data_IF_227445283027
#
_entry.id   IF_227445283027
#
_cell.length_a   1.000
_cell.length_b   1.000
_cell.length_c   1.000
_cell.angle_alpha   90.00
_cell.angle_beta   90.00
_cell.angle_gamma   90.00
#
_symmetry.space_group_name_H-M   'P 1'
#
loop_
_entity.id
_entity.type
_entity.pdbx_description
1 polymer ?
#
# COMPACT_ATOMS: atom_id res chain seq x y z
N UNK A 1 9.28 54.05 -25.20
CA UNK A 1 10.31 53.47 -24.02
C UNK A 1 9.34 53.15 -22.62
N UNK A 2 8.20 53.77 -22.13
CA UNK A 2 7.42 53.69 -21.34
C UNK A 2 6.50 51.66 -21.41
N UNK A 3 6.41 51.23 -21.96
CA UNK A 3 5.87 50.19 -22.73
C UNK A 3 6.91 48.84 -22.26
N UNK A 4 8.08 49.24 -23.12
CA UNK A 4 9.43 48.17 -22.42
C UNK A 4 9.52 47.78 -21.18
N UNK A 5 9.82 48.94 -20.29
CA UNK A 5 9.92 49.20 -19.11
C UNK A 5 9.06 48.73 -18.18
N UNK A 6 7.30 48.82 -18.66
CA UNK A 6 6.61 47.91 -17.88
C UNK A 6 6.42 46.31 -17.84
N UNK A 7 6.73 45.77 -19.33
CA UNK A 7 7.17 44.02 -19.51
C UNK A 7 8.39 43.74 -18.49
N UNK A 8 9.57 44.38 -18.43
CA UNK A 8 10.48 44.24 -17.73
C UNK A 8 10.27 44.01 -16.06
N UNK A 9 9.58 45.08 -15.62
CA UNK A 9 9.06 45.29 -14.02
C UNK A 9 8.14 44.34 -14.21
N UNK A 10 6.94 43.58 -15.25
CA UNK A 10 6.31 42.99 -14.73
C UNK A 10 7.04 41.16 -15.28
N UNK A 11 7.79 41.28 -15.65
CA UNK A 11 8.33 40.08 -16.25
C UNK A 11 9.55 39.26 -14.22
N UNK A 12 10.31 41.07 -14.35
CA UNK A 12 10.95 40.53 -12.75
C UNK A 12 9.77 40.05 -11.27
N UNK A 13 8.56 40.84 -11.51
CA UNK A 13 7.65 40.58 -10.34
C UNK A 13 7.33 39.05 -10.16
N UNK A 14 7.12 39.05 -11.59
CA UNK A 14 6.46 37.22 -11.79
C UNK A 14 7.33 36.50 -11.51
N UNK A 15 8.72 36.71 -12.05
CA UNK A 15 9.93 35.69 -11.68
C UNK A 15 10.39 35.69 -10.09
N UNK A 16 10.39 37.41 -9.63
CA UNK A 16 9.96 37.13 -7.62
C UNK A 16 9.30 36.20 -7.08
N UNK A 17 7.67 36.17 -7.87
CA UNK A 17 6.90 35.66 -7.20
C UNK A 17 6.59 33.74 -7.57
N UNK A 18 7.50 33.61 -8.45
CA UNK A 18 7.66 32.56 -8.80
C UNK A 18 9.05 31.89 -7.92
N UNK A 19 9.70 32.66 -7.54
CA UNK A 19 11.21 32.27 -6.67
C UNK A 19 10.72 32.36 -5.29
N UNK A 20 9.62 33.00 -5.05
CA UNK A 20 9.33 32.64 -3.35
C UNK A 20 8.35 31.55 -3.52
N UNK A 21 7.67 31.08 -4.31
CA UNK A 21 6.78 30.14 -4.11
C UNK A 21 8.12 28.43 -4.12
N UNK A 22 8.84 28.60 -4.99
CA UNK A 22 9.93 27.80 -4.36
C UNK A 22 11.06 27.58 -3.45
N UNK A 23 10.96 28.94 -2.54
CA UNK A 23 11.82 29.21 -1.86
C UNK A 23 10.75 29.09 -0.77
N UNK A 24 9.82 29.15 -0.34
CA UNK A 24 8.67 28.50 0.68
C UNK A 24 9.46 26.91 1.07
N UNK A 25 10.15 26.40 1.81
CA UNK A 25 10.59 25.46 2.34
C UNK A 25 8.71 24.82 2.61
N UNK A 26 8.49 23.66 2.23
CA UNK A 26 7.15 22.97 2.37
C UNK A 26 7.56 22.93 3.99
N UNK A 27 7.03 23.62 4.91
CA UNK A 27 7.07 23.26 6.39
C UNK A 27 5.74 22.58 6.16
N UNK A 28 6.27 21.10 6.16
CA UNK A 28 6.22 19.99 7.19
C UNK A 28 6.14 20.52 8.06
N UNK A 29 4.58 20.99 8.37
CA UNK A 29 4.56 21.29 10.20
C UNK A 29 4.74 19.86 10.66
N UNK A 30 5.84 19.29 10.97
CA UNK A 30 6.42 18.68 12.08
C UNK A 30 5.90 18.40 13.11
N UNK A 31 4.52 17.61 13.90
CA UNK A 31 3.94 17.44 14.88
C UNK A 31 5.16 17.70 16.12
N UNK A 32 5.04 18.22 17.08
CA UNK A 32 6.05 17.92 18.76
C UNK A 32 5.30 16.37 18.84
N UNK A 33 6.59 15.70 19.58
CA UNK A 33 5.50 14.86 20.26
C UNK A 33 4.40 14.63 21.41
N UNK A 34 4.26 15.82 22.14
CA UNK A 34 3.47 16.03 22.65
C UNK A 34 2.01 16.38 22.18
N UNK A 35 1.59 16.77 20.32
CA UNK A 35 1.03 16.81 19.51
C UNK A 35 0.33 15.59 18.78
N UNK A 36 1.38 14.70 18.43
CA UNK A 36 1.25 13.29 18.41
C UNK A 36 0.81 12.54 19.45
N UNK A 37 0.94 12.66 20.99
CA UNK A 37 0.46 12.10 21.63
C UNK A 37 -0.82 12.96 21.91
N UNK A 38 -0.98 13.90 21.67
CA UNK A 38 -2.48 14.27 22.28
C UNK A 38 -3.74 13.74 21.15
N UNK A 39 -2.97 13.71 19.84
CA UNK A 39 -3.87 13.34 19.18
C UNK A 39 -4.37 11.16 18.74
N UNK A 40 -3.05 10.91 19.22
CA UNK A 40 -3.26 9.33 19.23
C UNK A 40 -4.31 9.22 20.45
N UNK A 41 -3.74 9.89 21.39
CA UNK A 41 -4.96 9.12 23.25
C UNK A 41 -6.45 9.73 22.43
N UNK A 42 -6.78 11.44 21.72
CA UNK A 42 -7.91 11.20 21.57
C UNK A 42 -8.88 10.69 20.55
N UNK A 43 -7.99 9.80 19.74
CA UNK A 43 -8.78 8.67 18.90
C UNK A 43 -8.87 7.24 19.57
N UNK A 44 -7.40 7.04 20.14
CA UNK A 44 -7.30 5.92 21.46
C UNK A 44 -8.56 5.80 22.11
N UNK A 45 -9.16 6.77 22.87
CA UNK A 45 -10.40 7.31 24.10
C UNK A 45 -12.01 6.81 23.70
N UNK A 46 -11.53 7.03 22.04
CA UNK A 46 -12.83 6.74 21.33
C UNK A 46 -13.22 5.36 21.05
N UNK A 47 -12.22 4.64 20.92
CA UNK A 47 -12.10 3.35 20.16
C UNK A 47 -11.94 2.09 20.96
N UNK A 48 -10.89 2.18 22.16
CA UNK A 48 -10.21 1.14 22.83
C UNK A 48 -11.13 0.84 24.12
N UNK A 49 -11.15 -0.65 23.84
CA UNK A 49 -12.27 -1.20 25.19
C UNK A 49 -13.09 -0.59 25.02
N UNK A 50 -13.98 -0.61 23.66
CA UNK A 50 -15.07 -0.23 22.91
C UNK A 50 -15.36 -0.79 21.93
N UNK A 51 -14.36 -0.57 21.09
CA UNK A 51 -15.09 -1.50 19.70
C UNK A 51 -13.80 -2.32 19.38
N UNK A 52 -12.32 -1.70 19.97
CA UNK A 52 -10.81 -2.71 19.76
C UNK A 52 -10.19 -2.43 20.84
N UNK A 53 -9.51 -4.14 20.94
CA UNK A 53 -8.93 -4.27 22.31
C UNK A 53 -7.98 -3.43 22.45
N UNK A 54 -7.36 -3.50 21.70
CA UNK A 54 -6.15 -2.55 21.87
C UNK A 54 -5.25 -2.04 19.99
N UNK A 55 -4.25 -1.07 20.57
CA UNK A 55 -4.05 -0.50 19.67
C UNK A 55 -2.25 -0.52 18.90
N UNK A 56 -1.17 -0.08 18.41
CA UNK A 56 -0.16 0.18 18.75
C UNK A 56 -0.09 1.92 17.48
N UNK A 57 0.48 3.10 17.93
CA UNK A 57 0.59 3.90 16.80
C UNK A 57 2.16 4.12 17.13
N UNK A 58 2.65 4.40 16.26
CA UNK A 58 3.91 4.37 15.53
C UNK A 58 4.48 5.74 14.46
N UNK A 59 4.49 6.46 14.42
CA UNK A 59 4.89 7.84 14.19
C UNK A 59 6.27 7.87 13.51
N UNK A 60 7.30 8.00 11.97
CA UNK A 60 8.23 8.19 12.29
C UNK A 60 8.37 9.03 11.05
N UNK A 61 9.50 10.19 11.17
CA UNK A 61 10.07 11.30 10.68
C UNK A 61 11.11 10.60 9.80
N UNK A 62 11.50 10.12 8.44
CA UNK A 62 12.31 9.85 7.98
C UNK A 62 12.83 8.65 8.69
N UNK A 63 13.83 8.25 9.11
CA UNK A 63 14.55 6.72 9.42
C UNK A 63 14.57 7.28 11.33
N UNK A 64 13.95 8.11 11.23
CA UNK A 64 13.67 8.26 13.44
C UNK A 64 12.07 7.90 13.44
N UNK A 65 11.80 7.20 14.52
CA UNK A 65 10.31 6.86 15.22
C UNK A 65 10.49 8.56 16.13
N UNK A 66 9.59 8.90 16.17
CA UNK A 66 9.43 10.31 17.17
C UNK A 66 8.41 9.79 17.71
N UNK A 67 7.15 9.10 17.69
CA UNK A 67 6.59 8.45 18.51
C UNK A 67 6.34 7.27 18.31
N UNK A 68 5.78 6.35 19.64
CA UNK A 68 5.55 4.78 20.32
C UNK A 68 5.27 4.80 20.81
N UNK A 69 3.34 4.32 20.84
CA UNK A 69 2.74 4.00 21.85
C UNK A 69 2.23 2.92 21.56
N UNK A 70 1.74 1.69 22.61
CA UNK A 70 0.82 0.93 23.22
C UNK A 70 -0.70 1.89 23.86
N UNK A 71 -2.27 1.13 23.40
CA UNK A 71 -3.06 1.37 24.04
C UNK A 71 -4.12 -0.06 24.19
N UNK A 72 -4.56 -0.34 25.23
CA UNK A 72 -5.56 -1.13 25.52
C UNK A 72 -4.56 -2.46 25.59
N UNK A 73 -5.11 -4.25 25.50
CA UNK A 73 -4.53 -5.17 25.49
C UNK A 73 -4.01 -5.42 24.42
N UNK A 74 -2.90 -6.61 23.97
CA UNK A 74 -2.82 -7.48 23.15
C UNK A 74 -3.28 -8.70 23.03
N UNK A 75 -3.85 -9.33 24.62
CA UNK A 75 -4.04 -10.62 25.10
C UNK A 75 -5.35 -9.80 25.93
N UNK A 76 -6.15 -10.29 25.67
CA UNK A 76 -7.23 -9.89 26.99
C UNK A 76 -7.87 -10.73 27.87
N UNK A 77 -7.03 -12.49 27.40
CA UNK A 77 -7.62 -13.16 28.23
C UNK A 77 -6.27 -13.12 29.80
N UNK A 78 -5.64 -12.80 29.38
CA UNK A 78 -4.05 -12.85 30.10
C UNK A 78 -4.01 -10.89 30.47
N UNK A 79 -4.49 -10.31 30.12
CA UNK A 79 -3.92 -8.96 30.44
C UNK A 79 -2.75 -8.31 30.24
N UNK A 80 -2.42 -8.81 28.96
CA UNK A 80 -1.18 -8.69 28.39
C UNK A 80 -1.25 -6.92 28.02
N UNK A 81 -0.77 -6.24 28.34
CA UNK A 81 -0.90 -4.61 27.75
C UNK A 81 -0.06 -4.70 26.39
N UNK A 82 -0.49 -3.76 25.48
CA UNK A 82 -0.29 -3.76 23.99
C UNK A 82 1.08 -2.40 24.58
N UNK A 83 2.23 -3.40 23.39
CA UNK A 83 3.71 -2.62 23.41
C UNK A 83 4.01 -2.93 21.94
N UNK A 84 4.43 -1.12 21.67
CA UNK A 84 4.55 -0.76 20.04
C UNK A 84 6.20 -1.48 19.57
N UNK A 85 6.79 -2.32 21.00
CA UNK A 85 8.57 -2.89 20.41
C UNK A 85 8.19 -4.41 20.31
N UNK A 86 7.13 -4.73 20.93
CA UNK A 86 6.99 -6.26 21.17
C UNK A 86 5.65 -7.21 20.50
N UNK A 87 4.67 -6.23 20.90
CA UNK A 87 3.43 -6.68 19.98
C UNK A 87 3.71 -7.18 18.95
N UNK A 88 3.19 -8.29 18.33
CA UNK A 88 3.30 -8.65 16.90
C UNK A 88 1.55 -8.91 16.27
N UNK A 89 1.37 -8.19 14.91
CA UNK A 89 0.08 -8.01 14.50
C UNK A 89 0.25 -8.52 13.02
N UNK A 90 -0.90 -9.21 12.29
CA UNK A 90 -0.90 -9.49 11.33
C UNK A 90 -0.69 -8.63 10.20
N UNK A 91 0.10 -7.96 9.46
CA UNK A 91 0.20 -7.03 8.57
C UNK A 91 -0.74 -7.10 7.29
N UNK A 92 -1.65 -8.01 6.95
CA UNK A 92 -2.69 -8.03 6.00
C UNK A 92 -2.28 -7.87 5.00
N UNK A 93 -3.06 -6.80 4.04
CA UNK A 93 -2.63 -6.63 2.69
C UNK A 93 -1.31 -5.47 2.98
N UNK A 94 -0.98 -5.17 4.11
CA UNK A 94 0.49 -4.09 4.00
C UNK A 94 1.69 -5.44 3.29
N UNK A 95 1.46 -6.29 3.53
CA UNK A 95 2.25 -7.89 2.65
C UNK A 95 2.29 -7.35 1.81
N UNK A 96 1.16 -6.92 1.09
CA UNK A 96 1.84 -6.83 -0.62
C UNK A 96 2.67 -5.50 -1.13
N UNK A 97 2.78 -4.92 -0.22
CA UNK A 97 4.12 -3.50 -0.42
C UNK A 97 5.64 -4.45 -0.68
N UNK A 98 5.61 -5.45 0.07
CA UNK A 98 6.98 -6.21 0.07
C UNK A 98 6.51 -7.11 -1.66
N UNK A 99 5.48 -7.50 -1.86
CA UNK A 99 5.78 -8.25 -3.33
C UNK A 99 5.95 -7.23 -4.08
N UNK A 100 5.61 -6.15 -4.22
CA UNK A 100 5.77 -4.81 -5.08
C UNK A 100 6.81 -4.61 -5.10
N UNK A 101 7.64 -4.14 -4.24
CA UNK A 101 9.02 -4.03 -3.61
C UNK A 101 9.93 -5.16 -4.65
N UNK A 102 9.79 -6.28 -4.44
CA UNK A 102 10.25 -7.44 -4.88
C UNK A 102 10.07 -7.40 -6.35
N UNK A 103 9.10 -7.08 -7.07
CA UNK A 103 8.70 -6.90 -8.09
C UNK A 103 9.38 -6.01 -8.96
N UNK A 104 10.26 -4.66 -8.39
CA UNK A 104 10.28 -3.71 -8.48
C UNK A 104 12.05 -4.26 -8.34
N UNK A 105 12.85 -5.09 -7.78
CA UNK A 105 13.81 -5.07 -7.51
C UNK A 105 14.32 -5.90 -8.87
N UNK A 106 13.42 -6.84 -9.37
CA UNK A 106 13.52 -7.57 -10.68
C UNK A 106 13.44 -6.72 -11.97
N UNK A 107 12.25 -5.75 -11.81
CA UNK A 107 12.34 -5.05 -13.06
C UNK A 107 14.40 -4.20 -13.14
N UNK A 108 14.53 -3.79 -11.70
CA UNK A 108 15.64 -3.36 -11.55
C UNK A 108 17.13 -4.27 -12.52
N UNK A 109 16.58 -5.15 -12.56
CA UNK A 109 18.07 -6.17 -12.50
C UNK A 109 17.38 -6.68 -13.95
N UNK A 110 16.35 -6.39 -14.63
CA UNK A 110 15.85 -6.05 -15.76
C UNK A 110 16.03 -8.17 -16.04
N UNK A 111 15.00 -8.37 -15.32
CA UNK A 111 14.56 -9.53 -15.44
C UNK A 111 13.20 -10.02 -15.88
N UNK A 112 12.31 -8.98 -15.40
CA UNK A 112 10.71 -8.93 -15.78
C UNK A 112 10.87 -7.57 -16.23
N UNK A 113 9.48 -6.91 -17.12
CA UNK A 113 9.16 -5.62 -17.14
C UNK A 113 7.36 -6.05 -16.98
N UNK A 114 7.65 -4.72 -16.31
CA UNK A 114 5.71 -4.12 -15.96
C UNK A 114 4.92 -4.29 -16.85
N UNK A 115 4.94 -3.80 -18.09
CA UNK A 115 4.05 -3.92 -19.16
C UNK A 115 3.91 -5.54 -20.32
N UNK A 116 4.78 -6.45 -19.91
CA UNK A 116 5.12 -6.95 -20.53
C UNK A 116 3.99 -8.32 -20.10
N UNK A 117 3.12 -9.27 -20.94
CA UNK A 117 2.10 -9.99 -20.58
C UNK A 117 2.97 -11.06 -19.40
N UNK A 118 1.91 -11.27 -18.36
CA UNK A 118 2.32 -12.01 -17.41
C UNK A 118 2.60 -13.74 -17.66
N UNK A 119 1.78 -14.08 -18.90
CA UNK A 119 1.65 -15.55 -19.41
C UNK A 119 3.12 -15.88 -19.87
N UNK A 120 4.26 -14.46 -20.16
CA UNK A 120 5.57 -15.17 -20.52
C UNK A 120 6.06 -14.88 -19.52
N UNK A 121 5.86 -14.91 -18.18
CA UNK A 121 6.87 -15.21 -16.68
C UNK A 121 6.28 -16.81 -16.38
N UNK A 122 4.87 -17.17 -16.45
CA UNK A 122 3.83 -17.83 -15.94
C UNK A 122 4.11 -19.40 -16.67
N UNK A 123 4.18 -20.33 -15.94
CA UNK A 123 3.94 -22.05 -16.61
C UNK A 123 3.02 -21.94 -17.59
N UNK A 124 3.21 -22.31 -18.81
CA UNK A 124 2.07 -22.82 -19.98
C UNK A 124 0.78 -23.29 -19.30
N UNK A 125 -0.31 -22.28 -19.34
CA UNK A 125 -1.80 -23.30 -19.08
C UNK A 125 -1.92 -22.66 -17.50
N UNK A 126 -1.18 -21.67 -16.63
CA UNK A 126 -1.54 -21.61 -15.53
C UNK A 126 -2.20 -20.63 -15.48
N UNK A 127 -2.75 -19.41 -16.45
CA UNK A 127 -3.99 -18.63 -16.50
C UNK A 127 -4.39 -19.54 -17.27
N UNK A 128 -5.63 -19.93 -16.66
CA UNK A 128 -6.94 -20.88 -18.19
C UNK A 128 -7.95 -20.12 -18.35
N UNK A 129 -8.51 -19.04 -17.94
CA UNK A 129 -9.60 -18.41 -17.36
C UNK A 129 -9.55 -16.78 -18.11
N UNK A 130 -8.91 -16.93 -18.83
CA UNK A 130 -9.19 -15.15 -19.32
C UNK A 130 -10.29 -15.01 -20.42
N UNK A 131 -10.74 -14.15 -19.82
CA UNK A 131 -12.10 -13.24 -21.05
C UNK A 131 -11.48 -13.05 -21.82
N UNK A 132 -10.44 -12.31 -21.78
CA UNK A 132 -10.01 -10.75 -22.62
C UNK A 132 -8.75 -10.99 -23.41
N UNK A 133 -8.71 -10.49 -25.02
CA UNK A 133 -7.65 -10.88 -25.57
C UNK A 133 -6.03 -10.07 -25.34
N UNK A 134 -7.22 -9.18 -24.61
CA UNK A 134 -5.91 -7.64 -23.62
C UNK A 134 -4.97 -8.53 -22.66
N UNK A 135 -3.62 -7.84 -23.05
CA UNK A 135 -2.64 -8.44 -22.29
C UNK A 135 -2.95 -8.37 -20.65
N UNK A 136 -2.97 -9.37 -19.49
CA UNK A 136 -2.65 -9.19 -17.98
C UNK A 136 -1.30 -8.61 -18.20
N UNK A 137 -0.47 -7.94 -17.34
CA UNK A 137 0.73 -7.52 -16.94
C UNK A 137 0.87 -6.94 -15.64
N UNK A 138 2.34 -7.27 -15.03
CA UNK A 138 2.50 -7.06 -13.35
C UNK A 138 1.37 -5.56 -12.80
N UNK A 139 1.61 -4.57 -14.37
CA UNK A 139 1.34 -2.85 -13.48
C UNK A 139 -0.16 -3.06 -13.54
N UNK A 140 -0.71 -4.31 -14.41
CA UNK A 140 -2.48 -4.57 -14.01
C UNK A 140 -2.83 -5.03 -12.81
N UNK A 141 -1.76 -5.97 -12.11
CA UNK A 141 -1.80 -6.55 -11.01
C UNK A 141 -1.09 -5.38 -10.00
N UNK A 142 -0.31 -4.80 -10.01
CA UNK A 142 0.06 -3.91 -8.86
C UNK A 142 -1.20 -2.86 -8.78
N UNK A 143 -1.54 -2.28 -10.14
CA UNK A 143 -2.99 -1.29 -9.77
C UNK A 143 -4.42 -1.95 -9.56
N UNK A 144 -4.28 -3.23 -9.28
CA UNK A 144 -5.50 -3.72 -9.46
C UNK A 144 -6.53 -3.50 -10.38
N UNK A 145 -6.07 -3.75 -11.57
CA UNK A 145 -6.72 -3.24 -12.57
C UNK A 145 -6.98 -4.35 -13.71
N UNK A 146 -6.52 -5.52 -13.35
CA UNK A 146 -6.61 -6.68 -14.32
C UNK A 146 -7.47 -7.62 -14.98
N UNK A 147 -8.60 -6.93 -13.83
CA UNK A 147 -10.02 -7.34 -14.12
C UNK A 147 -10.81 -8.53 -13.25
N UNK A 148 -10.15 -9.50 -12.66
CA UNK A 148 -9.92 -10.30 -11.90
C UNK A 148 -11.49 -10.67 -10.97
N UNK A 149 -12.55 -10.70 -10.50
CA UNK A 149 -12.93 -10.92 -9.38
C UNK A 149 -12.33 -11.05 -7.92
N UNK A 150 -13.02 -10.78 -6.67
CA UNK A 150 -11.90 -10.90 -5.84
C UNK A 150 -12.79 -12.38 -5.29
N UNK A 151 -12.17 -13.51 -4.45
CA UNK A 151 -12.47 -14.30 -4.30
C UNK A 151 -12.34 -14.60 -2.38
N UNK A 152 -13.10 -14.52 -1.52
CA UNK A 152 -12.37 -14.56 -0.29
C UNK A 152 -12.43 -15.84 0.44
N UNK A 153 -12.83 -16.91 -0.72
CA UNK A 153 -12.77 -18.57 0.25
C UNK A 153 -11.43 -19.03 0.10
N UNK A 154 -11.52 -19.90 1.03
CA UNK A 154 -9.91 -20.13 1.96
C UNK A 154 -8.82 -19.47 1.75
N UNK A 155 -8.60 -18.39 2.22
CA UNK A 155 -7.64 -17.09 2.36
C UNK A 155 -7.18 -17.94 3.45
N UNK A 156 -7.40 -18.74 4.47
CA UNK A 156 -6.79 -18.68 5.81
C UNK A 156 -6.91 -20.40 5.96
N UNK A 157 -5.28 -20.66 6.29
CA UNK A 157 -5.59 -22.13 7.56
C UNK A 157 -5.73 -21.74 8.98
N UNK A 158 -6.14 -23.37 9.44
CA UNK A 158 -6.27 -22.90 11.26
C UNK A 158 -5.32 -23.71 11.19
N UNK A 159 -4.59 -24.80 11.08
CA UNK A 159 -3.95 -25.33 10.72
C UNK A 159 -2.67 -25.65 9.86
N UNK A 160 -1.43 -25.99 9.91
CA UNK A 160 -0.14 -26.27 9.28
C UNK A 160 -0.87 -27.51 8.46
N UNK A 161 -1.12 -28.35 9.38
CA UNK A 161 -1.57 -29.85 8.34
C UNK A 161 -2.59 -29.59 6.95
N UNK A 162 -3.00 -28.07 7.00
CA UNK A 162 -3.98 -27.72 6.04
C UNK A 162 -3.54 -27.52 4.77
N UNK A 163 -2.55 -26.70 4.88
CA UNK A 163 -1.57 -25.70 4.11
C UNK A 163 -1.59 -26.46 2.60
N UNK A 164 -1.93 -26.11 1.60
CA UNK A 164 -1.76 -26.23 0.26
C UNK A 164 -0.89 -25.55 -0.53
N UNK A 165 0.13 -26.46 -1.13
CA UNK A 165 1.27 -25.11 -1.69
C UNK A 165 0.43 -24.21 -2.74
N UNK A 166 1.64 -23.14 -2.44
CA UNK A 166 0.64 -22.01 -3.13
C UNK A 166 0.14 -21.65 -4.84
N UNK A 167 1.15 -22.83 -5.23
CA UNK A 167 0.89 -22.54 -6.80
C UNK A 167 -0.04 -23.65 -6.97
N UNK A 168 -0.82 -24.48 -6.44
CA UNK A 168 -2.06 -25.56 -6.25
C UNK A 168 -2.87 -24.57 -6.06
N UNK A 169 -3.24 -23.84 -5.08
CA UNK A 169 -4.31 -22.89 -4.52
C UNK A 169 -4.75 -21.88 -5.43
N UNK A 170 -3.38 -21.32 -6.21
CA UNK A 170 -3.53 -19.71 -7.14
C UNK A 170 -4.15 -20.32 -8.85
N UNK A 171 -3.33 -22.00 -8.92
CA UNK A 171 -4.30 -22.80 -10.13
C UNK A 171 -5.43 -23.38 -9.96
N UNK A 172 -6.34 -23.96 -8.73
CA UNK A 172 -7.18 -24.18 -8.37
C UNK A 172 -8.37 -22.85 -8.58
N UNK A 173 -8.25 -22.38 -7.59
CA UNK A 173 -9.32 -21.33 -7.49
C UNK A 173 -8.85 -19.99 -8.24
N UNK A 174 -8.71 -19.70 -9.53
CA UNK A 174 -8.21 -18.66 -10.34
C UNK A 174 -10.06 -18.16 -10.48
N UNK A 175 -9.74 -16.57 -10.22
CA UNK A 175 -11.29 -16.09 -9.91
C UNK A 175 -11.81 -15.92 -11.54
N UNK A 176 -13.20 -15.87 -12.12
CA UNK A 176 -13.19 -14.80 -13.33
C UNK A 176 -12.75 -13.62 -13.31
N UNK A 177 -12.33 -13.43 -14.88
CA UNK A 177 -11.75 -12.00 -15.04
C UNK A 177 -12.89 -11.04 -15.79
N UNK A 178 -13.45 -10.32 -15.30
CA UNK A 178 -14.83 -9.77 -15.46
C UNK A 178 -14.56 -8.21 -16.14
N UNK A 179 -13.63 -7.55 -15.79
CA UNK A 179 -13.53 -6.31 -16.58
C UNK A 179 -11.87 -6.95 -17.61
N UNK A 180 -12.08 -6.11 -18.52
CA UNK A 180 -10.71 -5.83 -19.46
C UNK A 180 -9.36 -5.05 -18.99
N UNK A 181 -8.74 -6.02 -18.83
CA UNK A 181 -7.41 -5.13 -18.09
C UNK A 181 -7.05 -3.74 -18.50
N UNK A 182 -6.71 -3.11 -17.31
CA UNK A 182 -6.36 -1.75 -17.47
C UNK A 182 -7.75 -0.61 -17.00
N UNK A 183 -8.90 -1.35 -17.29
CA UNK A 183 -10.67 -0.40 -17.29
C UNK A 183 -10.90 0.01 -16.51
N UNK A 184 -11.12 -1.19 -15.24
CA UNK A 184 -11.75 -0.72 -14.00
C UNK A 184 -10.78 -1.00 -13.00
N UNK A 185 -10.38 -0.12 -11.66
CA UNK A 185 -9.67 -0.62 -10.33
C UNK A 185 -10.57 -1.41 -9.52
N UNK A 186 -10.38 -2.99 -9.83
CA UNK A 186 -11.03 -3.87 -8.48
C UNK A 186 -10.09 -4.46 -7.99
N UNK A 187 -9.94 -4.09 -6.27
CA UNK A 187 -9.08 -5.15 -5.61
C UNK A 187 -9.34 -6.50 -6.16
N UNK A 188 -7.90 -6.85 -6.24
CA UNK A 188 -7.97 -8.21 -5.63
C UNK A 188 -6.87 -9.02 -5.59
N UNK A 189 -7.19 -9.88 -4.32
CA UNK A 189 -5.95 -10.57 -3.47
C UNK A 189 -5.53 -11.93 -4.32
N UNK A 190 -6.10 -12.46 -5.33
CA UNK A 190 -5.60 -12.90 -6.56
C UNK A 190 -4.62 -12.59 -7.38
N UNK A 191 -5.08 -11.40 -7.57
CA UNK A 191 -3.84 -10.80 -8.84
C UNK A 191 -2.64 -10.04 -7.99
N UNK A 192 -2.74 -10.02 -6.86
CA UNK A 192 -1.49 -9.88 -6.13
C UNK A 192 -0.35 -11.19 -5.61
N UNK A 193 -1.35 -12.13 -5.51
CA UNK A 193 -0.43 -13.43 -4.90
C UNK A 193 0.08 -13.85 -6.37
#
# INVERSE_FOLDING_TARGET
MERLMRYKTLQCFLAALIMIVFLAPAAYASGTPDAYEASANAVSEKYIGKTVPGACVVISEYDNTVFAKGYGFADLENNTAMDPETTVFEWGSISKTFVWVSVMQLVEDRKIDLETDIRTYLPDGFLKNLRFAEPVTLLHLMNHTAGFEEELLDLRYYSASEEIPFKEVLSAHQPKQVYPPGSVSAYSNYGAA
#
